data_IF_944939752755
#
_entry.id   IF_944939752755
#
_cell.length_a   1.000
_cell.length_b   1.000
_cell.length_c   1.000
_cell.angle_alpha   90.00
_cell.angle_beta   90.00
_cell.angle_gamma   90.00
#
_symmetry.space_group_name_H-M   'P 1'
#
loop_
_entity.id
_entity.type
_entity.pdbx_description
1 polymer ?
#
# COMPACT_ATOMS: atom_id res chain seq x y z
N UNK A 1 2.68 -1.38 16.67
CA UNK A 1 2.65 0.23 16.63
C UNK A 1 2.03 0.75 15.23
N UNK A 2 1.31 1.51 15.34
CA UNK A 2 0.77 2.28 13.80
C UNK A 2 0.98 3.54 14.09
N UNK A 3 2.08 4.00 12.59
CA UNK A 3 2.26 5.81 12.68
C UNK A 3 1.25 6.39 11.69
N UNK A 4 0.95 7.51 11.61
CA UNK A 4 -0.08 7.91 10.62
C UNK A 4 0.31 9.34 10.35
N UNK A 5 0.41 9.50 8.92
CA UNK A 5 0.71 10.94 8.61
C UNK A 5 -0.02 11.17 6.91
N UNK A 6 -0.17 12.50 6.62
CA UNK A 6 -0.03 12.91 5.22
C UNK A 6 1.22 13.26 4.21
N UNK A 7 0.81 12.82 3.00
CA UNK A 7 1.87 12.60 2.12
C UNK A 7 1.13 13.51 0.70
N UNK A 8 2.36 13.99 -0.17
CA UNK A 8 1.47 14.26 -1.48
C UNK A 8 1.61 12.62 -2.33
N UNK A 9 0.62 12.84 -3.19
CA UNK A 9 0.06 11.75 -3.54
C UNK A 9 -0.20 12.31 -5.43
N UNK A 10 0.01 11.58 -6.41
CA UNK A 10 -0.59 11.69 -7.98
C UNK A 10 -1.82 11.44 -8.46
N UNK A 11 -2.95 12.03 -8.19
CA UNK A 11 -4.17 11.76 -8.29
C UNK A 11 -4.35 11.93 -9.17
N UNK A 12 -5.94 11.85 -9.99
CA UNK A 12 -6.30 12.16 -11.21
C UNK A 12 -6.05 13.50 -12.01
N UNK A 13 -6.55 14.59 -10.85
CA UNK A 13 -7.04 15.69 -11.11
C UNK A 13 -5.44 16.94 -10.38
N UNK A 14 -4.39 16.16 -10.19
CA UNK A 14 -3.35 16.78 -9.39
C UNK A 14 -2.76 16.09 -8.87
N UNK A 15 -2.25 16.86 -7.37
CA UNK A 15 -1.66 16.27 -6.53
C UNK A 15 -2.85 16.42 -5.14
N UNK A 16 -3.15 15.42 -4.29
CA UNK A 16 -3.66 15.46 -3.14
C UNK A 16 -2.15 14.95 -1.82
N UNK A 17 -3.54 15.70 -0.74
CA UNK A 17 -2.72 15.01 0.52
C UNK A 17 -3.25 13.73 0.58
N UNK A 18 -2.74 12.57 1.13
CA UNK A 18 -3.52 11.28 1.35
C UNK A 18 -2.37 10.54 2.70
N UNK A 19 -3.23 10.04 3.25
CA UNK A 19 -2.94 9.53 4.77
C UNK A 19 -1.85 8.22 4.54
N UNK A 20 -0.58 8.36 4.56
CA UNK A 20 0.20 6.88 5.23
C UNK A 20 -0.04 6.38 6.32
N UNK A 21 0.16 5.81 6.46
CA UNK A 21 0.22 4.21 7.70
C UNK A 21 1.26 3.33 7.65
N UNK A 22 1.70 3.44 9.05
CA UNK A 22 3.06 1.91 8.82
C UNK A 22 2.79 1.60 10.06
N UNK A 23 2.64 0.14 9.75
CA UNK A 23 2.29 -1.00 10.96
C UNK A 23 3.69 -1.31 11.39
N UNK A 24 4.37 -1.23 12.43
CA UNK A 24 5.34 -2.10 12.89
C UNK A 24 5.23 -3.16 13.91
N UNK A 25 6.14 -3.93 13.63
CA UNK A 25 5.74 -5.62 14.51
C UNK A 25 6.16 -5.49 16.18
N UNK A 26 5.60 -5.89 17.02
CA UNK A 26 5.93 -5.74 18.05
C UNK A 26 7.10 -6.00 18.89
N UNK A 27 7.96 -6.83 18.18
CA UNK A 27 9.49 -7.09 18.21
C UNK A 27 10.37 -5.84 17.49
N UNK A 28 9.50 -4.85 16.98
CA UNK A 28 10.18 -3.50 15.89
C UNK A 28 11.50 -2.99 17.24
N UNK A 29 10.85 -2.28 18.66
CA UNK A 29 11.65 -1.95 19.57
C UNK A 29 12.42 -2.86 20.48
N UNK A 30 12.04 -4.04 20.28
CA UNK A 30 12.79 -4.97 21.33
C UNK A 30 13.93 -4.93 20.60
N UNK A 31 14.01 -5.39 19.51
CA UNK A 31 15.41 -5.38 18.58
C UNK A 31 15.45 -4.64 17.49
N UNK A 32 16.27 -3.28 18.56
CA UNK A 32 16.82 -2.70 17.41
C UNK A 32 18.13 -2.45 16.09
N UNK A 33 18.40 -3.94 16.04
CA UNK A 33 19.35 -3.70 14.77
C UNK A 33 18.42 -4.89 14.10
N UNK A 34 17.01 -5.52 14.07
CA UNK A 34 16.60 -6.33 13.29
C UNK A 34 16.00 -5.01 12.18
N UNK A 35 15.88 -5.73 11.12
CA UNK A 35 15.40 -5.46 9.82
C UNK A 35 14.47 -6.17 9.51
N UNK A 36 13.35 -5.73 8.91
CA UNK A 36 12.25 -6.83 8.61
C UNK A 36 12.07 -6.51 7.52
N UNK A 37 11.00 -7.58 6.57
CA UNK A 37 10.49 -7.45 5.44
C UNK A 37 8.93 -7.00 5.29
N UNK A 38 8.78 -6.17 4.00
CA UNK A 38 8.18 -5.13 3.95
C UNK A 38 6.45 -5.47 3.01
N UNK A 39 5.42 -5.60 3.61
CA UNK A 39 4.05 -5.89 2.90
C UNK A 39 3.53 -4.18 2.67
N UNK A 40 3.49 -4.09 1.03
CA UNK A 40 2.80 -3.03 0.89
C UNK A 40 1.28 -3.23 0.19
N UNK A 41 -0.22 -2.56 0.67
CA UNK A 41 -0.90 -2.84 0.99
C UNK A 41 -1.95 -1.63 0.22
N UNK A 42 -2.54 -1.63 -0.92
CA UNK A 42 -3.54 -1.04 -1.46
C UNK A 42 -4.74 -0.57 -0.39
N UNK A 43 -5.51 0.51 -0.62
CA UNK A 43 -6.52 1.52 0.20
C UNK A 43 -6.25 1.23 1.89
N UNK A 44 -5.14 1.65 1.80
CA UNK A 44 -4.65 1.87 3.25
C UNK A 44 -5.48 2.46 4.15
N UNK A 45 -6.94 3.27 3.85
CA UNK A 45 -8.02 3.92 5.10
C UNK A 45 -8.15 2.51 5.25
N UNK A 46 -8.39 1.59 4.60
CA UNK A 46 -9.61 -0.01 5.42
C UNK A 46 -8.50 -1.02 5.95
N UNK A 47 -7.17 -0.63 6.09
CA UNK A 47 -6.27 -1.43 6.82
C UNK A 47 -6.23 -1.96 8.44
N UNK A 48 -6.60 -0.66 8.93
CA UNK A 48 -6.14 -0.37 10.31
C UNK A 48 -7.25 0.01 10.97
N UNK A 49 -8.01 0.96 10.89
CA UNK A 49 -8.88 1.71 11.96
C UNK A 49 -10.29 1.78 11.43
N UNK A 50 -11.21 1.83 12.24
CA UNK A 50 -12.33 1.80 11.97
C UNK A 50 -12.96 3.04 11.47
N UNK A 51 -12.67 4.31 12.09
CA UNK A 51 -12.77 5.47 11.58
C UNK A 51 -12.30 6.08 10.22
N UNK A 52 -10.84 5.42 10.06
CA UNK A 52 -10.69 5.77 8.76
C UNK A 52 -11.41 5.31 7.88
N UNK A 53 -11.87 3.46 7.63
CA UNK A 53 -12.06 2.72 6.65
C UNK A 53 -13.37 3.03 6.08
N UNK A 54 -13.64 2.80 4.53
CA UNK A 54 -14.65 3.58 3.76
C UNK A 54 -15.85 2.84 4.40
N UNK A 55 -16.12 1.66 4.19
CA UNK A 55 -17.14 1.04 5.41
C UNK A 55 -17.79 0.97 6.68
N UNK A 56 -17.02 1.85 7.99
CA UNK A 56 -16.98 1.82 9.04
C UNK A 56 -15.99 0.79 9.66
N UNK A 57 -15.71 0.00 9.48
CA UNK A 57 -14.78 -1.77 9.51
C UNK A 57 -13.74 -1.71 9.04
N UNK A 58 -12.86 -1.59 9.66
CA UNK A 58 -11.00 -1.73 9.30
C UNK A 58 -10.99 -3.66 8.95
N UNK A 59 -10.06 -3.75 8.06
CA UNK A 59 -9.80 -5.28 7.72
C UNK A 59 -9.06 -5.97 8.86
N UNK A 60 -8.44 -5.26 10.01
CA UNK A 60 -7.95 -5.48 10.96
C UNK A 60 -6.62 -6.44 10.76
N UNK A 61 -6.00 -5.68 10.12
CA UNK A 61 -4.98 -6.45 9.34
C UNK A 61 -3.86 -6.32 10.60
N UNK A 62 -3.73 -5.25 12.12
CA UNK A 62 -2.69 -4.97 12.71
C UNK A 62 -3.11 -5.77 13.84
N UNK A 63 -4.25 -6.22 14.24
CA UNK A 63 -4.61 -7.24 15.12
C UNK A 63 -4.42 -8.97 14.60
N UNK A 64 -4.67 -9.40 13.06
CA UNK A 64 -4.06 -10.14 12.83
C UNK A 64 -2.34 -10.35 12.97
N UNK A 65 -1.47 -9.21 12.70
CA UNK A 65 -0.21 -9.36 12.89
C UNK A 65 0.46 -9.25 13.88
N UNK A 66 -0.25 -8.90 14.47
CA UNK A 66 0.08 -9.14 16.48
C UNK A 66 -0.32 -10.34 17.05
N UNK A 67 -1.57 -10.76 16.51
CA UNK A 67 -2.12 -12.58 16.74
C UNK A 67 -0.65 -13.16 16.40
N UNK A 68 -0.68 -13.04 15.43
CA UNK A 68 0.53 -13.98 14.70
C UNK A 68 2.25 -13.91 15.24
N UNK A 69 1.97 -12.89 15.58
CA UNK A 69 3.40 -12.40 16.11
C UNK A 69 4.73 -12.13 14.36
N UNK A 70 4.17 -11.70 13.35
CA UNK A 70 4.71 -11.82 12.26
C UNK A 70 5.60 -10.66 11.94
N UNK A 71 6.95 -10.88 11.54
CA UNK A 71 7.60 -9.73 11.41
C UNK A 71 7.88 -9.51 10.80
N UNK A 72 7.08 -8.48 10.03
CA UNK A 72 6.92 -7.83 8.56
C UNK A 72 6.32 -6.45 9.38
N UNK A 73 6.58 -4.91 8.46
CA UNK A 73 6.24 -3.84 8.95
C UNK A 73 5.16 -3.85 7.37
N UNK A 74 4.41 -3.58 7.82
CA UNK A 74 2.92 -3.11 6.60
C UNK A 74 2.96 -2.11 6.37
N UNK A 75 2.88 -1.08 5.08
CA UNK A 75 2.51 0.08 4.68
C UNK A 75 1.76 0.19 3.52
N UNK A 76 0.99 1.08 3.81
CA UNK A 76 -0.25 1.08 2.86
C UNK A 76 -0.17 2.54 2.67
N UNK A 77 -0.96 3.26 1.65
CA UNK A 77 -1.50 4.66 1.28
C UNK A 77 -3.22 4.47 0.69
N UNK A 78 -3.92 5.61 1.71
CA UNK A 78 -5.08 5.81 1.58
C UNK A 78 -5.81 6.29 -0.55
N UNK A 79 -6.65 5.02 -0.50
CA UNK A 79 -7.62 5.73 -1.93
C UNK A 79 -8.53 6.76 -1.50
N UNK A 80 -8.79 7.18 -2.54
CA UNK A 80 -10.21 8.21 -2.58
C UNK A 80 -11.52 7.83 -4.30
N UNK A 81 -12.20 8.85 -4.24
CA UNK A 81 -13.34 8.09 -5.04
C UNK A 81 -12.84 8.07 -6.35
N UNK A 82 -11.37 8.34 -6.86
CA UNK A 82 -11.09 7.87 -8.07
C UNK A 82 -10.13 6.95 -8.06
N UNK A 83 -10.42 5.99 -7.01
CA UNK A 83 -9.98 4.47 -7.20
C UNK A 83 -9.64 4.10 -8.56
N UNK A 84 -11.14 3.70 -9.06
CA UNK A 84 -11.16 2.74 -9.71
C UNK A 84 -10.18 3.73 -11.17
N UNK A 85 -9.84 4.37 -11.52
CA UNK A 85 -8.70 4.91 -12.45
C UNK A 85 -7.61 4.76 -12.16
N UNK A 86 -7.56 5.38 -10.97
CA UNK A 86 -6.01 5.19 -10.23
C UNK A 86 -5.50 3.87 -9.83
N UNK A 87 -6.50 2.86 -10.13
CA UNK A 87 -6.54 1.48 -9.80
C UNK A 87 -6.38 0.31 -10.83
N UNK A 88 -6.43 1.25 -11.97
CA UNK A 88 -7.03 0.85 -13.46
C UNK A 88 -5.09 0.68 -14.23
N UNK A 89 -4.43 -0.86 -14.01
CA UNK A 89 -2.87 -0.68 -15.10
C UNK A 89 -3.65 0.13 -16.41
N UNK A 90 -4.65 -0.31 -17.26
CA UNK A 90 -4.48 -0.10 -18.29
C UNK A 90 -5.94 1.10 -18.83
N UNK A 91 -6.16 1.72 -19.58
CA UNK A 91 -7.43 2.29 -20.04
C UNK A 91 -8.17 0.64 -20.58
N UNK A 92 -9.61 1.26 -20.42
CA UNK A 92 -11.13 0.49 -21.01
C UNK A 92 -12.36 0.79 -20.69
N UNK A 93 -13.09 -0.11 -21.35
CA UNK A 93 -14.36 0.75 -21.51
C UNK A 93 -15.12 -0.82 -20.63
N UNK A 94 -16.40 -0.38 -19.35
CA UNK A 94 -17.05 -1.40 -18.93
C UNK A 94 -18.25 -0.53 -19.36
N UNK A 95 -19.04 -1.27 -19.84
CA UNK A 95 -20.68 -1.34 -20.14
C UNK A 95 -20.99 -0.62 -19.54
N UNK A 96 -21.00 -0.85 -17.41
CA UNK A 96 -21.91 -1.02 -16.27
C UNK A 96 -21.05 0.59 -15.70
N UNK A 97 -20.01 0.60 -15.72
CA UNK A 97 -19.34 1.67 -14.98
C UNK A 97 -18.15 2.91 -15.97
N UNK A 98 -18.61 2.72 -17.58
CA UNK A 98 -18.35 3.51 -18.63
C UNK A 98 -16.62 3.57 -18.58
N UNK A 99 -15.94 4.39 -18.80
CA UNK A 99 -14.84 4.74 -19.66
C UNK A 99 -13.65 5.03 -18.01
N UNK A 100 -12.54 4.50 -18.18
CA UNK A 100 -11.35 4.83 -17.58
C UNK A 100 -10.22 4.70 -18.13
N UNK A 101 -9.44 5.74 -17.96
CA UNK A 101 -8.02 6.60 -17.93
C UNK A 101 -6.68 5.36 -17.89
N UNK A 102 -7.10 4.96 -17.07
CA UNK A 102 -6.15 3.72 -16.08
C UNK A 102 -4.63 4.64 -15.99
N UNK A 103 -4.68 5.21 -14.70
CA UNK A 103 -3.49 5.83 -14.25
C UNK A 103 -2.97 5.12 -12.95
N UNK A 104 -3.05 3.41 -13.22
CA UNK A 104 -1.94 2.69 -12.51
C UNK A 104 -1.06 2.67 -12.45
N UNK A 105 -0.18 3.02 -13.56
CA UNK A 105 1.05 3.55 -13.68
C UNK A 105 1.95 4.34 -12.98
N UNK A 106 0.99 5.40 -13.09
CA UNK A 106 1.38 6.65 -11.88
C UNK A 106 1.31 6.31 -10.70
N UNK A 107 0.23 5.56 -10.35
CA UNK A 107 0.34 5.11 -8.76
C UNK A 107 1.70 4.37 -8.49
N UNK A 108 2.11 3.11 -9.79
CA UNK A 108 2.92 2.29 -9.36
C UNK A 108 4.05 2.96 -9.19
N UNK A 109 4.53 3.77 -9.93
CA UNK A 109 5.24 5.07 -10.24
C UNK A 109 5.69 5.64 -8.11
N UNK A 110 4.44 5.92 -8.32
CA UNK A 110 4.63 6.97 -7.10
C UNK A 110 4.73 5.95 -5.82
N UNK A 111 4.53 4.91 -5.85
CA UNK A 111 5.03 3.42 -4.68
C UNK A 111 5.87 3.27 -5.33
N UNK A 112 7.27 2.95 -5.98
CA UNK A 112 8.48 2.48 -6.54
C UNK A 112 9.29 4.27 -5.89
N UNK A 113 8.97 4.94 -6.10
CA UNK A 113 9.82 6.23 -6.49
C UNK A 113 9.97 6.92 -5.71
N UNK A 114 8.69 7.47 -4.48
CA UNK A 114 8.57 8.05 -3.74
C UNK A 114 7.98 7.17 -2.40
N UNK A 115 7.01 6.51 -2.43
CA UNK A 115 6.76 5.57 -0.80
C UNK A 115 7.68 4.65 -0.33
N UNK A 116 7.96 3.78 -1.24
CA UNK A 116 9.00 2.86 -0.68
C UNK A 116 10.55 3.36 -0.57
N UNK A 117 11.05 4.55 -1.23
CA UNK A 117 12.14 4.82 -0.55
C UNK A 117 12.02 5.63 0.42
N UNK A 118 10.60 6.00 0.75
CA UNK A 118 10.90 6.99 2.06
C UNK A 118 10.90 5.66 3.12
N UNK A 119 9.88 4.54 2.95
CA UNK A 119 9.90 3.87 3.98
C UNK A 119 10.67 3.24 4.36
N UNK A 120 12.09 3.29 3.28
CA UNK A 120 13.29 1.93 3.68
C UNK A 120 14.04 3.07 4.17
N UNK A 121 13.93 4.66 3.69
CA UNK A 121 15.30 5.60 4.75
C UNK A 121 14.77 5.87 6.11
N UNK A 122 13.31 5.32 6.44
CA UNK A 122 12.81 6.30 7.67
C UNK A 122 12.44 4.45 8.63
N UNK A 123 12.49 3.66 8.38
CA UNK A 123 12.11 2.31 9.29
C UNK A 123 12.95 1.50 8.97
N UNK A 124 13.62 0.36 9.55
CA UNK A 124 14.42 -0.91 9.48
C UNK A 124 14.10 -1.57 8.47
N UNK A 125 13.90 -1.64 7.38
CA UNK A 125 13.29 -2.17 6.22
C UNK A 125 14.58 -3.53 5.60
N UNK A 126 14.17 -4.43 4.98
CA UNK A 126 14.96 -5.24 4.31
C UNK A 126 14.42 -4.82 2.75
N UNK A 127 15.54 -3.67 2.24
CA UNK A 127 14.86 -3.22 0.68
C UNK A 127 14.81 -3.98 -0.38
N UNK A 128 15.38 -5.31 -0.65
CA UNK A 128 15.67 -5.98 -1.39
C UNK A 128 13.63 -6.94 -2.03
N UNK A 129 14.06 -6.99 -3.17
CA UNK A 129 13.20 -7.61 -4.01
C UNK A 129 12.48 -8.90 -2.99
N UNK A 130 13.49 -9.55 -2.73
CA UNK A 130 12.77 -10.91 -1.78
C UNK A 130 11.94 -10.76 -0.88
N UNK A 131 12.40 -8.99 0.20
CA UNK A 131 11.67 -8.89 0.98
C UNK A 131 10.68 -7.91 1.24
N UNK A 132 10.48 -7.48 -0.18
CA UNK A 132 9.24 -6.88 -0.33
C UNK A 132 8.20 -7.20 -1.16
N UNK A 133 6.89 -6.99 -0.43
CA UNK A 133 5.88 -7.48 -0.72
C UNK A 133 4.41 -6.80 -1.45
N UNK A 134 3.22 -7.19 -2.02
CA UNK A 134 2.20 -5.77 -2.39
C UNK A 134 1.22 -7.00 -2.43
N UNK A 135 0.16 -6.39 -1.89
CA UNK A 135 -1.06 -6.72 -1.82
C UNK A 135 -2.01 -5.43 -1.39
N UNK A 136 -3.74 -6.10 -1.93
CA UNK A 136 -5.09 -5.43 -2.11
C UNK A 136 -5.99 -6.01 -2.71
N UNK A 137 -6.96 -5.53 -2.47
CA UNK A 137 -8.52 -6.22 -2.25
C UNK A 137 -8.72 -5.49 -3.27
N UNK A 138 -9.68 -6.66 -4.28
CA UNK A 138 -10.76 -6.08 -5.88
C UNK A 138 -9.73 -5.58 -6.85
N UNK A 139 -9.90 -4.36 -6.73
CA UNK A 139 -9.15 -3.22 -7.56
C UNK A 139 -7.87 -3.10 -6.83
N UNK A 140 -7.53 -3.27 -5.85
CA UNK A 140 -6.00 -3.91 -4.93
C UNK A 140 -5.43 -5.09 -5.43
N UNK A 141 -6.10 -5.80 -5.85
CA UNK A 141 -5.94 -7.19 -5.94
C UNK A 141 -5.33 -6.75 -6.99
N UNK A 142 -5.89 -6.39 -8.36
CA UNK A 142 -5.42 -6.25 -9.77
C UNK A 142 -4.48 -5.78 -10.01
N UNK A 143 -4.03 -4.42 -8.72
CA UNK A 143 -2.86 -3.55 -9.18
C UNK A 143 -1.92 -4.03 -8.82
N UNK A 144 -2.18 -4.83 -7.60
CA UNK A 144 -1.17 -6.09 -6.91
C UNK A 144 -0.16 -7.14 -7.97
N UNK A 145 -1.28 -8.17 -8.74
CA UNK A 145 -0.93 -8.87 -9.61
C UNK A 145 -0.35 -8.49 -11.04
N UNK A 146 -0.55 -6.75 -11.01
CA UNK A 146 -0.09 -5.86 -12.00
C UNK A 146 1.59 -5.60 -12.30
N UNK A 147 1.65 -5.03 -10.84
CA UNK A 147 2.57 -5.24 -10.17
C UNK A 147 3.84 -6.33 -9.69
N UNK A 148 3.35 -7.39 -9.80
CA UNK A 148 4.34 -8.10 -9.61
C UNK A 148 4.47 -8.52 -11.13
N UNK A 149 3.33 -8.69 -12.29
CA UNK A 149 4.12 -8.52 -13.50
C UNK A 149 4.94 -7.88 -14.43
N UNK A 150 4.44 -6.49 -13.94
CA UNK A 150 5.26 -5.07 -14.58
C UNK A 150 6.56 -4.77 -13.76
N UNK A 151 6.46 -5.01 -12.45
CA UNK A 151 7.60 -4.46 -11.43
C UNK A 151 8.12 -5.28 -10.50
N UNK A 152 8.55 -6.60 -11.19
CA UNK A 152 8.99 -8.12 -10.65
C UNK A 152 10.51 -7.81 -10.26
N UNK A 153 11.12 -6.61 -10.26
CA UNK A 153 12.54 -6.79 -9.88
C UNK A 153 12.22 -5.59 -8.62
N UNK A 154 10.88 -5.21 -8.01
CA UNK A 154 10.72 -4.39 -6.70
C UNK A 154 10.20 -5.49 -5.91
N UNK A 155 9.06 -6.61 -6.50
CA UNK A 155 8.32 -6.98 -5.81
C UNK A 155 8.21 -8.62 -6.06
N UNK A 156 8.16 -9.02 -5.11
CA UNK A 156 8.32 -10.86 -5.27
C UNK A 156 7.13 -11.43 -5.13
N UNK A 157 5.98 -11.01 -4.03
CA UNK A 157 5.23 -11.39 -3.52
C UNK A 157 3.72 -10.74 -3.97
#
# INVERSE_FOLDING_TARGET
>A
MIKKWSMSYPAVNGTEQRRAYVYLPTMYEAQPERRFPVLYMFDGQNVFFNEDATYGKSWGVADYLDYTDTPAIECNAGANNERLVEYSPYRFDDPTYGHFDGKGQATMSWFIHRFKPLIDQNFRTLPYRANTFIGGSSMGGLMSLYALLQYNDTYSR
#
